data_IF_117743252988
#
_entry.id   IF_117743252988
#
_cell.length_a   1.000
_cell.length_b   1.000
_cell.length_c   1.000
_cell.angle_alpha   90.00
_cell.angle_beta   90.00
_cell.angle_gamma   90.00
#
_symmetry.space_group_name_H-M   'P 1'
#
loop_
_entity.id
_entity.type
_entity.pdbx_description
1 polymer ?
#
# COMPACT_ATOMS: atom_id res chain seq x y z
N UNK A 1 -18.26 -8.65 13.49
CA UNK A 1 -17.53 -7.75 14.30
C UNK A 1 -16.79 -8.23 15.49
N UNK A 2 -15.17 -7.78 15.61
CA UNK A 2 -14.71 -7.84 17.30
C UNK A 2 -15.41 -7.17 18.28
N UNK A 3 -15.86 -8.00 19.51
CA UNK A 3 -16.14 -7.32 20.63
C UNK A 3 -15.04 -5.98 20.85
N UNK A 4 -15.57 -5.08 20.94
CA UNK A 4 -14.77 -3.79 21.02
C UNK A 4 -13.62 -3.03 20.14
N UNK A 5 -14.56 -2.27 19.50
CA UNK A 5 -13.50 -1.33 18.48
C UNK A 5 -12.98 -0.24 19.64
N UNK A 6 -12.09 0.05 19.42
CA UNK A 6 -10.96 1.24 19.70
C UNK A 6 -12.15 2.34 20.39
N UNK A 7 -12.17 2.83 21.89
CA UNK A 7 -13.07 3.59 22.13
C UNK A 7 -12.85 5.02 21.07
N UNK A 8 -13.92 5.32 20.97
CA UNK A 8 -14.26 6.27 20.55
C UNK A 8 -14.04 6.30 18.38
N UNK A 9 -14.14 5.04 18.16
CA UNK A 9 -13.94 4.38 16.66
C UNK A 9 -15.49 4.99 16.48
N UNK A 10 -15.51 5.10 15.08
CA UNK A 10 -16.66 5.21 13.94
C UNK A 10 -17.18 3.81 13.69
N UNK A 11 -18.23 3.32 13.76
CA UNK A 11 -19.00 2.45 13.81
C UNK A 11 -19.22 2.19 12.54
N UNK A 12 -19.46 3.37 11.38
CA UNK A 12 -19.60 3.16 9.79
C UNK A 12 -18.21 2.76 9.15
N UNK A 13 -17.02 3.36 9.49
CA UNK A 13 -15.84 3.09 9.38
C UNK A 13 -14.68 2.22 9.81
N UNK A 14 -15.37 0.90 9.21
CA UNK A 14 -14.29 0.04 10.03
C UNK A 14 -14.50 -1.23 9.43
N UNK A 15 -13.37 -1.59 8.57
CA UNK A 15 -13.34 -2.32 7.28
C UNK A 15 -12.14 -2.92 6.92
N UNK A 16 -11.89 -3.94 5.60
CA UNK A 16 -10.77 -3.94 4.53
C UNK A 16 -9.75 -4.62 6.08
N UNK A 17 -10.07 -5.93 6.60
CA UNK A 17 -9.12 -6.85 7.71
C UNK A 17 -8.09 -7.55 6.49
N UNK A 18 -6.68 -7.25 7.25
CA UNK A 18 -5.49 -7.86 7.09
C UNK A 18 -5.19 -8.62 7.98
N UNK A 19 -4.90 -9.88 7.79
CA UNK A 19 -5.27 -11.19 8.56
C UNK A 19 -3.79 -11.97 8.29
N UNK A 20 -2.92 -12.19 9.32
CA UNK A 20 -1.45 -13.11 9.36
C UNK A 20 -1.73 -14.30 10.54
N UNK A 21 -0.90 -14.93 10.78
CA UNK A 21 -0.54 -15.77 11.64
C UNK A 21 0.30 -15.98 12.32
N UNK A 22 0.55 -15.87 13.10
CA UNK A 22 2.46 -15.37 13.88
C UNK A 22 2.64 -16.48 15.19
N UNK A 23 2.71 -17.75 14.63
CA UNK A 23 3.06 -18.84 15.87
C UNK A 23 1.45 -19.50 16.32
N UNK A 24 1.14 -19.47 17.52
CA UNK A 24 0.14 -20.02 17.93
C UNK A 24 -1.01 -19.02 17.55
N UNK A 25 -0.87 -17.57 17.35
CA UNK A 25 -2.03 -16.63 17.21
C UNK A 25 -2.25 -16.10 16.10
N UNK A 26 -3.51 -15.67 15.77
CA UNK A 26 -3.63 -14.84 14.62
C UNK A 26 -3.92 -12.87 15.17
N UNK A 27 -3.47 -12.49 13.90
CA UNK A 27 -3.55 -10.99 14.03
C UNK A 27 -4.07 -10.49 13.25
N UNK A 28 -5.01 -9.39 13.22
CA UNK A 28 -5.77 -8.70 12.32
C UNK A 28 -5.85 -7.07 12.24
N UNK A 29 -5.37 -6.43 11.01
CA UNK A 29 -5.36 -4.90 11.37
C UNK A 29 -6.70 -4.77 10.37
N UNK A 30 -7.50 -3.76 10.65
CA UNK A 30 -8.53 -3.10 9.86
C UNK A 30 -8.30 -1.71 9.88
N UNK A 31 -9.23 -1.32 8.32
CA UNK A 31 -9.18 -0.01 8.28
C UNK A 31 -10.03 0.82 9.19
N UNK A 32 -10.14 1.95 10.37
CA UNK A 32 -10.69 2.23 10.90
C UNK A 32 -10.54 4.31 10.94
N UNK A 33 -11.52 5.20 11.17
CA UNK A 33 -11.37 6.03 11.77
C UNK A 33 -12.34 6.42 13.13
N UNK A 34 -11.22 6.81 13.98
CA UNK A 34 -11.59 7.68 15.16
C UNK A 34 -12.60 8.60 15.16
N UNK A 35 -12.91 8.90 16.89
CA UNK A 35 -14.25 9.81 16.54
C UNK A 35 -13.77 11.66 16.14
N UNK A 36 -12.42 11.53 16.36
CA UNK A 36 -12.02 13.10 15.78
C UNK A 36 -11.93 13.44 14.07
N UNK A 37 -12.36 12.28 13.32
CA UNK A 37 -12.27 12.14 12.18
C UNK A 37 -11.02 11.57 11.41
N UNK A 38 -9.64 11.13 12.61
CA UNK A 38 -8.80 10.93 12.00
C UNK A 38 -8.69 9.74 11.61
N UNK A 39 -8.05 8.86 10.43
CA UNK A 39 -8.08 7.63 9.99
C UNK A 39 -7.04 6.93 10.99
N UNK A 40 -6.83 5.82 11.45
CA UNK A 40 -6.43 4.70 12.35
C UNK A 40 -6.11 3.32 11.83
N UNK A 41 -5.26 2.53 12.50
CA UNK A 41 -5.43 0.86 12.67
C UNK A 41 -5.14 0.25 13.78
N UNK A 42 -6.66 -0.39 14.11
CA UNK A 42 -6.57 -1.09 15.07
C UNK A 42 -5.68 -2.62 15.03
N UNK A 43 -5.24 -3.61 15.39
CA UNK A 43 -4.31 -4.37 15.84
C UNK A 43 -5.51 -5.20 16.88
N UNK A 44 -6.26 -6.21 15.84
CA UNK A 44 -6.55 -7.39 16.99
C UNK A 44 -5.59 -8.37 16.86
N UNK A 45 -6.27 -9.43 18.26
CA UNK A 45 -5.55 -10.70 18.23
C UNK A 45 -6.89 -12.06 18.23
N UNK A 46 -6.41 -13.12 18.04
CA UNK A 46 -7.01 -14.34 18.29
C UNK A 46 -6.58 -15.39 18.13
N UNK A 47 -6.83 -16.82 18.89
CA UNK A 47 -6.19 -18.12 18.99
C UNK A 47 -7.13 -18.82 18.22
N UNK A 48 -8.56 -18.51 17.48
CA UNK A 48 -9.14 -19.35 17.11
C UNK A 48 -10.14 -18.82 15.66
N UNK A 49 -9.91 -17.39 15.16
CA UNK A 49 -10.05 -16.97 13.99
C UNK A 49 -11.76 -15.87 14.38
N UNK A 50 -12.05 -16.82 15.53
CA UNK A 50 -12.98 -16.35 16.03
C UNK A 50 -13.63 -15.26 16.85
N UNK A 51 -12.84 -15.23 17.67
CA UNK A 51 -12.62 -14.19 19.15
C UNK A 51 -11.90 -13.78 18.72
N UNK A 52 -11.53 -12.44 19.02
CA UNK A 52 -10.93 -11.49 18.40
C UNK A 52 -10.88 -10.00 19.63
N UNK A 53 -9.51 -10.04 20.04
CA UNK A 53 -9.40 -9.18 21.06
C UNK A 53 -8.13 -7.63 20.50
N UNK A 54 -9.11 -6.69 21.14
CA UNK A 54 -8.30 -5.54 20.68
C UNK A 54 -6.43 -5.73 21.31
N UNK A 55 -5.92 -5.07 20.64
CA UNK A 55 -3.89 -4.96 21.03
C UNK A 55 -4.05 -3.84 21.40
N UNK A 56 -4.20 -3.28 20.44
CA UNK A 56 -3.38 -1.46 19.40
C UNK A 56 -4.01 -0.93 18.94
N UNK A 57 -3.58 0.54 18.99
CA UNK A 57 -4.05 1.15 17.71
C UNK A 57 -2.36 1.34 17.07
N UNK A 58 -2.41 0.52 15.68
CA UNK A 58 -0.92 0.62 15.46
C UNK A 58 -0.64 1.88 14.86
N UNK A 59 -1.07 2.43 14.09
CA UNK A 59 -1.14 3.95 14.28
C UNK A 59 -2.31 4.63 14.09
N UNK A 60 -2.09 6.06 13.97
CA UNK A 60 -3.34 7.27 13.70
C UNK A 60 -2.70 8.49 12.94
N UNK A 61 -3.42 9.01 12.14
CA UNK A 61 -3.20 10.63 11.74
C UNK A 61 -3.16 11.48 12.14
N UNK A 62 -3.98 11.55 12.98
CA UNK A 62 -4.07 13.14 13.33
C UNK A 62 -4.61 14.29 12.69
N UNK A 63 -5.25 13.73 11.95
CA UNK A 63 -6.07 14.30 10.43
C UNK A 63 -5.10 14.98 9.50
N UNK A 64 -3.40 14.81 9.59
CA UNK A 64 -2.73 15.00 8.55
C UNK A 64 -2.36 14.52 7.74
N UNK A 65 -3.10 12.81 7.27
CA UNK A 65 -3.00 11.56 6.24
C UNK A 65 -4.48 11.46 5.68
N UNK A 66 -4.93 12.18 5.56
CA UNK A 66 -6.93 11.80 5.06
C UNK A 66 -7.57 11.54 6.00
N UNK A 67 -9.06 11.12 5.88
CA UNK A 67 -9.59 10.85 7.54
C UNK A 67 -10.30 9.43 7.37
N UNK A 68 -10.04 8.88 6.62
CA UNK A 68 -10.40 7.39 6.78
C UNK A 68 -9.09 6.14 6.08
N UNK A 69 -8.38 5.52 6.84
CA UNK A 69 -7.58 4.73 6.35
C UNK A 69 -8.24 3.37 5.66
N UNK A 70 -8.20 2.90 4.47
CA UNK A 70 -8.47 1.89 4.09
C UNK A 70 -7.36 0.76 3.53
N UNK A 71 -7.85 -0.01 3.88
CA UNK A 71 -7.17 -1.37 2.94
C UNK A 71 -5.41 -1.58 3.85
N UNK A 72 -5.60 -1.41 4.97
CA UNK A 72 -4.14 -1.24 5.76
C UNK A 72 -3.23 -2.79 5.33
N UNK A 73 -1.93 -3.05 5.61
CA UNK A 73 -1.42 -4.17 5.19
C UNK A 73 0.01 -4.34 5.91
N UNK A 74 0.06 -4.51 7.06
CA UNK A 74 0.80 -4.38 7.97
C UNK A 74 1.85 -5.99 8.35
N UNK A 75 3.46 -5.29 7.96
CA UNK A 75 4.10 -6.54 7.72
C UNK A 75 5.56 -5.85 8.59
N UNK A 76 6.74 -6.62 8.20
CA UNK A 76 8.40 -6.59 8.58
C UNK A 76 8.97 -6.73 7.66
N UNK A 77 9.64 -5.55 7.25
CA UNK A 77 10.70 -6.09 5.58
C UNK A 77 11.93 -5.34 6.00
N UNK A 78 13.16 -6.08 5.81
CA UNK A 78 14.31 -5.34 5.80
C UNK A 78 15.16 -4.91 7.34
N UNK A 79 14.38 -5.59 8.12
CA UNK A 79 14.28 -4.65 9.64
C UNK A 79 13.17 -3.65 9.51
N UNK A 80 12.59 -3.27 9.02
CA UNK A 80 11.74 -2.20 9.37
C UNK A 80 10.49 -2.63 9.84
N UNK A 81 9.22 -1.94 10.67
CA UNK A 81 7.97 -2.77 10.36
C UNK A 81 7.77 -1.47 9.38
N UNK A 82 6.72 -1.94 8.51
CA UNK A 82 5.71 -1.31 7.26
C UNK A 82 4.31 -1.47 7.37
N UNK A 83 3.90 -0.30 7.31
CA UNK A 83 2.53 -0.17 7.53
C UNK A 83 1.91 0.82 5.87
N UNK A 84 0.96 -0.33 5.18
CA UNK A 84 0.53 0.45 3.71
C UNK A 84 -0.74 0.40 4.14
N UNK A 85 -1.02 2.10 3.49
CA UNK A 85 -2.76 2.35 3.68
C UNK A 85 -3.24 3.36 2.73
N UNK A 86 -4.29 2.55 2.35
CA UNK A 86 -4.88 3.89 1.69
C UNK A 86 -6.41 4.87 2.11
N UNK A 87 -5.69 6.29 2.34
CA UNK A 87 -6.42 6.66 3.08
C UNK A 87 -7.53 8.06 1.99
N UNK A 88 -8.47 8.15 2.32
CA UNK A 88 -9.39 9.29 2.00
C UNK A 88 -9.52 10.78 2.56
N UNK A 89 -9.83 11.46 1.41
CA UNK A 89 -9.80 12.62 1.65
C UNK A 89 -8.80 13.04 2.07
N UNK A 90 -7.31 13.15 1.43
CA UNK A 90 -6.02 13.77 1.76
C UNK A 90 -5.77 15.12 1.68
N UNK A 91 -5.28 15.88 1.98
CA UNK A 91 -4.72 17.11 1.12
C UNK A 91 -3.28 17.05 1.03
N UNK A 92 -3.38 17.71 -0.28
CA UNK A 92 -1.90 17.44 -1.31
C UNK A 92 -0.96 18.43 0.10
N UNK A 93 0.36 17.54 -0.26
CA UNK A 93 1.62 18.03 0.51
C UNK A 93 2.81 17.89 -0.11
N UNK A 94 3.27 19.28 -0.91
CA UNK A 94 4.38 19.60 -2.14
C UNK A 94 4.06 18.39 -3.06
N UNK A 95 5.20 17.55 -3.77
CA UNK A 95 4.89 16.72 -4.64
C UNK A 95 4.58 15.24 -4.16
N UNK A 96 4.53 15.06 -3.06
CA UNK A 96 5.06 13.77 -2.12
C UNK A 96 3.04 13.30 -2.40
N UNK A 97 2.33 14.08 -1.86
CA UNK A 97 0.94 13.52 -1.96
C UNK A 97 0.35 14.63 -2.64
N UNK A 98 -0.73 14.00 -3.45
CA UNK A 98 -1.72 14.45 -4.04
C UNK A 98 -3.19 14.65 -3.17
N UNK A 99 -4.77 15.63 -3.40
CA UNK A 99 -5.57 15.05 -3.02
C UNK A 99 -6.51 14.37 -3.06
N UNK A 100 -7.21 14.32 -2.84
CA UNK A 100 -8.26 13.26 -2.86
C UNK A 100 -7.97 11.50 -1.96
N UNK A 101 -8.42 10.38 -2.92
CA UNK A 101 -7.84 8.81 -2.31
C UNK A 101 -6.23 9.00 -2.65
N UNK A 102 -5.66 8.49 -1.79
CA UNK A 102 -4.33 8.34 -2.41
C UNK A 102 -3.84 6.71 -1.30
N UNK A 103 -2.34 6.40 -1.11
CA UNK A 103 -1.82 5.33 -0.77
C UNK A 103 -0.37 5.75 0.30
N UNK A 104 -0.51 5.49 1.50
CA UNK A 104 0.71 5.77 2.10
C UNK A 104 1.69 4.76 2.59
N UNK A 105 2.96 4.76 2.48
CA UNK A 105 3.68 3.72 3.29
C UNK A 105 4.16 4.63 4.50
N UNK A 106 3.82 3.68 5.62
CA UNK A 106 4.78 4.47 6.85
C UNK A 106 5.19 3.34 7.45
N UNK A 107 7.13 3.89 7.93
CA UNK A 107 7.83 2.93 7.77
C UNK A 107 8.68 3.48 9.65
N UNK A 108 9.06 2.19 10.21
CA UNK A 108 10.07 2.83 11.46
C UNK A 108 10.09 1.48 12.41
N UNK A 109 9.79 1.50 13.66
CA UNK A 109 10.29 0.21 14.44
C UNK A 109 8.79 0.44 15.56
N UNK A 110 8.26 -0.77 15.43
CA UNK A 110 7.07 -1.37 16.10
C UNK A 110 8.02 -2.52 17.15
N UNK A 111 7.80 -2.47 18.40
CA UNK A 111 7.25 -3.86 19.22
C UNK A 111 6.61 -4.79 19.15
N UNK A 112 6.88 -5.84 19.63
CA UNK A 112 5.42 -6.77 19.90
C UNK A 112 5.06 -6.54 21.52
N UNK A 113 5.74 -5.61 21.88
CA UNK A 113 5.48 -5.53 23.44
C UNK A 113 4.35 -3.91 23.56
N UNK A 114 4.38 -3.32 22.68
CA UNK A 114 3.17 -2.72 22.37
C UNK A 114 2.28 -2.29 21.27
N UNK A 115 3.30 -2.94 20.20
CA UNK A 115 2.38 -2.86 18.54
C UNK A 115 1.98 -1.59 18.20
N UNK A 116 3.09 -0.51 18.50
CA UNK A 116 2.72 0.68 17.98
C UNK A 116 3.54 0.92 17.12
N UNK A 117 3.47 1.83 15.82
CA UNK A 117 4.11 2.08 14.95
C UNK A 117 5.04 3.37 15.33
N UNK A 118 6.68 3.17 15.65
CA UNK A 118 7.23 4.29 16.23
C UNK A 118 7.56 5.29 14.17
N UNK A 119 6.99 6.29 13.93
CA UNK A 119 7.33 6.31 12.82
C UNK A 119 8.54 7.10 12.30
N UNK A 120 9.49 6.59 11.25
CA UNK A 120 10.54 7.54 10.61
C UNK A 120 10.48 7.98 9.43
N UNK A 121 9.61 7.19 8.83
CA UNK A 121 9.34 7.70 7.33
C UNK A 121 7.74 7.53 7.03
N UNK A 122 7.23 8.76 6.39
CA UNK A 122 6.22 8.53 5.34
C UNK A 122 6.48 8.63 4.23
N UNK A 123 5.79 7.93 3.32
CA UNK A 123 5.94 8.26 1.61
C UNK A 123 4.78 7.94 1.40
N UNK A 124 4.70 8.84 0.17
CA UNK A 124 3.42 7.57 -1.16
C UNK A 124 3.88 6.39 -1.90
N UNK A 125 3.30 5.49 -2.18
CA UNK A 125 3.43 4.41 -2.79
C UNK A 125 3.58 4.18 -3.82
N UNK A 126 2.50 5.13 -4.40
CA UNK A 126 3.16 5.60 -6.41
C UNK A 126 2.62 6.88 -6.38
N UNK A 127 3.22 7.85 -7.56
CA UNK A 127 2.81 8.52 -7.97
C UNK A 127 1.66 8.94 -9.35
N UNK A 128 1.47 8.27 -9.61
CA UNK A 128 0.21 7.89 -10.51
C UNK A 128 -0.97 8.27 -9.84
N UNK A 129 -2.20 8.88 -10.34
CA UNK A 129 -3.13 9.59 -9.66
C UNK A 129 -4.31 8.25 -9.49
N UNK A 130 -3.86 7.25 -10.62
CA UNK A 130 -4.57 6.10 -10.43
C UNK A 130 -3.94 4.04 -9.69
N UNK A 131 -3.68 4.50 -8.68
CA UNK A 131 -2.92 3.60 -7.84
C UNK A 131 -3.92 3.41 -6.36
N UNK A 132 -4.51 2.61 -6.10
CA UNK A 132 -5.05 2.31 -4.68
C UNK A 132 -5.35 0.86 -4.09
N UNK A 133 -5.08 0.73 -2.91
CA UNK A 133 -5.64 -0.45 -2.01
C UNK A 133 -4.65 -1.38 -2.38
N UNK A 134 -3.61 -1.25 -2.27
CA UNK A 134 -2.28 -2.48 -2.56
C UNK A 134 -2.11 -2.81 -1.13
N UNK A 135 -2.19 -4.63 -1.83
CA UNK A 135 -1.96 -5.91 -0.69
C UNK A 135 -0.62 -6.27 -1.28
N UNK A 136 -0.16 -6.58 -0.13
CA UNK A 136 1.29 -7.54 -0.55
C UNK A 136 0.98 -9.06 0.39
N UNK A 137 1.88 -9.75 -0.85
CA UNK A 137 2.18 -11.30 0.42
C UNK A 137 3.20 -11.71 0.49
N UNK A 138 4.02 -12.50 1.05
CA UNK A 138 5.10 -13.27 1.21
C UNK A 138 4.97 -14.05 0.64
N UNK A 139 5.89 -14.38 -0.40
CA UNK A 139 6.27 -15.74 -1.48
C UNK A 139 6.80 -17.10 -0.67
N UNK A 140 6.86 -18.03 -1.34
CA UNK A 140 7.38 -19.03 -0.61
C UNK A 140 8.83 -18.91 -0.68
N UNK A 141 9.50 -17.97 -1.43
CA UNK A 141 11.34 -17.62 -1.64
C UNK A 141 11.35 -16.50 -0.91
N UNK A 142 10.79 -16.21 -0.06
CA UNK A 142 10.79 -14.99 1.12
C UNK A 142 10.75 -13.63 0.34
N UNK A 143 10.10 -13.44 -0.55
CA UNK A 143 9.91 -11.85 -1.12
C UNK A 143 8.62 -11.35 -0.59
N UNK A 144 8.29 -10.02 -0.82
CA UNK A 144 7.27 -9.49 -0.50
C UNK A 144 6.82 -8.88 -1.97
N UNK A 145 5.91 -8.84 -1.75
CA UNK A 145 5.15 -9.02 -3.39
C UNK A 145 4.29 -8.44 -2.91
N UNK A 146 3.62 -7.19 -3.84
CA UNK A 146 2.68 -6.09 -4.13
C UNK A 146 2.22 -6.37 -5.43
N UNK A 147 0.77 -6.34 -5.50
CA UNK A 147 -0.85 -5.90 -6.07
C UNK A 147 -1.29 -4.38 -5.90
N UNK A 148 -1.79 -3.79 -6.70
CA UNK A 148 -2.39 -2.69 -6.58
C UNK A 148 -3.80 -2.73 -7.67
N UNK A 149 -5.01 -1.65 -7.20
CA UNK A 149 -6.10 -1.36 -7.81
C UNK A 149 -5.33 -0.29 -8.77
N UNK A 150 -5.41 -0.65 -10.30
CA UNK A 150 -4.82 1.04 -11.06
C UNK A 150 -5.66 1.39 -11.00
N UNK A 151 -6.06 2.11 -10.67
CA UNK A 151 -7.06 3.00 -10.71
C UNK A 151 -7.64 3.92 -9.10
N UNK A 152 -8.47 4.75 -8.98
CA UNK A 152 -8.98 5.33 -7.99
C UNK A 152 -10.16 5.51 -7.76
N UNK A 153 -10.69 6.25 -6.66
CA UNK A 153 -12.04 6.41 -6.60
C UNK A 153 -12.09 7.99 -7.02
N UNK A 154 -11.41 8.96 -6.89
CA UNK A 154 -11.82 9.99 -7.91
C UNK A 154 -11.54 9.87 -9.27
N UNK A 155 -11.18 8.98 -10.07
CA UNK A 155 -11.26 8.91 -11.70
C UNK A 155 -12.40 7.81 -12.00
N UNK A 156 -12.76 7.57 -12.56
CA UNK A 156 -14.13 7.14 -13.26
C UNK A 156 -13.97 7.32 -14.53
N UNK A 157 -12.71 7.08 -15.12
CA UNK A 157 -12.97 6.57 -16.37
C UNK A 157 -12.94 5.52 -16.54
N UNK A 158 -13.99 4.98 -16.92
CA UNK A 158 -14.33 3.68 -17.72
C UNK A 158 -14.90 3.88 -19.25
N UNK A 159 -13.95 4.00 -20.46
CA UNK A 159 -14.87 4.58 -21.83
C UNK A 159 -15.95 3.57 -21.73
N UNK A 160 -17.06 4.08 -22.58
CA UNK A 160 -17.78 3.11 -23.10
C UNK A 160 -17.61 2.02 -23.74
N UNK A 161 -16.64 2.03 -24.66
CA UNK A 161 -16.27 1.01 -25.38
C UNK A 161 -15.87 -0.26 -24.75
N UNK A 162 -15.38 -0.26 -23.49
CA UNK A 162 -14.52 -1.20 -22.47
C UNK A 162 -15.57 -2.58 -21.80
N UNK A 163 -15.64 -3.51 -22.05
CA UNK A 163 -16.07 -4.13 -21.68
C UNK A 163 -15.84 -4.86 -20.17
N UNK A 164 -15.01 -4.55 -19.80
CA UNK A 164 -14.30 -4.67 -18.43
C UNK A 164 -14.18 -2.97 -17.46
N UNK A 165 -13.86 -2.76 -16.50
CA UNK A 165 -13.12 -1.69 -15.56
C UNK A 165 -12.56 -2.13 -14.48
N UNK A 166 -11.44 -1.13 -14.62
CA UNK A 166 -10.48 -1.26 -13.89
C UNK A 166 -8.92 -1.94 -14.38
N UNK A 167 -8.42 -2.23 -13.75
CA UNK A 167 -7.01 -2.90 -14.03
C UNK A 167 -6.16 -3.24 -12.37
N UNK A 168 -5.31 -3.76 -12.52
CA UNK A 168 -4.66 -4.38 -11.63
C UNK A 168 -3.12 -4.27 -12.35
N UNK A 169 -2.19 -3.90 -10.82
CA UNK A 169 -0.57 -3.40 -11.17
C UNK A 169 0.28 -4.76 -11.67
N UNK A 170 0.75 -4.47 -12.03
CA UNK A 170 1.69 -5.70 -12.43
C UNK A 170 2.37 -6.06 -11.25
N UNK A 171 2.65 -6.94 -10.08
CA UNK A 171 3.30 -7.67 -9.30
C UNK A 171 4.69 -6.77 -8.86
N UNK A 172 4.89 -5.96 -8.20
CA UNK A 172 5.76 -5.36 -7.39
C UNK A 172 6.57 -6.41 -6.34
N UNK A 173 7.83 -6.71 -6.42
CA UNK A 173 9.07 -6.67 -5.25
C UNK A 173 9.02 -5.80 -5.00
N UNK A 174 9.13 -5.99 -3.47
CA UNK A 174 9.41 -4.53 -2.47
C UNK A 174 10.72 -4.82 -1.44
N UNK A 175 11.35 -4.08 -1.12
CA UNK A 175 12.61 -3.66 -0.27
C UNK A 175 12.75 -2.27 0.06
N UNK A 176 12.73 -2.35 1.69
CA UNK A 176 13.73 -0.83 2.06
C UNK A 176 15.21 -1.25 2.04
N UNK A 177 15.49 0.32 1.95
CA UNK A 177 16.68 0.36 1.59
C UNK A 177 16.76 1.80 1.58
N UNK A 178 18.29 2.72 3.02
CA UNK A 178 18.26 4.24 2.83
C UNK A 178 16.98 4.69 3.11
N UNK A 179 16.01 3.73 4.33
CA UNK A 179 14.85 4.08 4.90
C UNK A 179 13.77 4.53 3.85
N UNK A 180 13.55 4.31 2.94
CA UNK A 180 12.40 4.02 1.92
C UNK A 180 12.42 2.93 1.32
N UNK A 181 10.82 2.69 0.77
CA UNK A 181 10.89 1.58 0.31
C UNK A 181 10.83 1.65 -1.04
N UNK A 182 11.29 0.91 -1.67
CA UNK A 182 11.26 0.70 -3.41
C UNK A 182 10.64 -0.38 -3.89
N UNK A 183 10.19 -0.51 -4.60
CA UNK A 183 9.64 -1.43 -6.31
C UNK A 183 10.15 -1.58 -7.05
N UNK A 184 10.19 -2.74 -7.77
CA UNK A 184 10.57 -3.57 -8.70
C UNK A 184 9.57 -3.98 -9.27
N UNK A 185 9.72 -4.46 -10.41
CA UNK A 185 8.75 -5.73 -11.31
C UNK A 185 9.56 -6.59 -10.55
N UNK A 186 8.10 -7.69 -10.68
CA UNK A 186 8.53 -8.99 -10.36
C UNK A 186 9.68 -9.88 -11.42
N UNK A 187 10.70 -10.33 -10.77
CA UNK A 187 11.72 -10.87 -11.57
C UNK A 187 11.20 -11.74 -13.13
N UNK A 188 10.04 -12.45 -12.56
CA UNK A 188 9.58 -13.33 -13.37
C UNK A 188 9.13 -12.85 -14.58
N UNK A 189 8.97 -11.73 -14.58
CA UNK A 189 8.79 -10.70 -15.71
C UNK A 189 9.70 -10.84 -16.90
N UNK A 190 10.97 -10.64 -16.51
CA UNK A 190 11.84 -11.11 -17.58
C UNK A 190 12.14 -12.00 -18.29
N UNK A 191 11.47 -13.37 -18.14
CA UNK A 191 10.93 -14.65 -18.78
C UNK A 191 10.67 -14.09 -20.41
N UNK A 192 9.86 -13.07 -20.55
CA UNK A 192 9.00 -12.30 -21.44
C UNK A 192 9.37 -11.21 -22.08
N UNK A 193 10.69 -10.79 -22.01
CA UNK A 193 11.82 -9.81 -22.59
C UNK A 193 11.64 -10.68 -24.12
N UNK A 194 11.31 -9.81 -25.14
CA UNK A 194 11.46 -10.02 -26.27
C UNK A 194 13.30 -9.64 -26.90
N UNK A 195 13.66 -9.22 -28.44
CA UNK A 195 14.60 -9.09 -28.60
C UNK A 195 14.98 -7.66 -27.65
N UNK A 196 16.19 -7.43 -27.21
CA UNK A 196 16.74 -6.47 -26.26
C UNK A 196 16.81 -5.23 -27.58
N UNK A 197 16.54 -4.11 -27.71
CA UNK A 197 17.31 -2.98 -28.07
C UNK A 197 17.64 -1.81 -26.99
N UNK A 198 19.00 -1.36 -26.91
CA UNK A 198 19.69 -0.51 -26.13
C UNK A 198 20.67 0.55 -26.91
N UNK A 199 19.73 1.91 -26.44
CA UNK A 199 20.23 2.80 -26.53
C UNK A 199 20.80 3.67 -25.35
N UNK A 200 21.98 4.01 -25.76
CA UNK A 200 22.71 4.91 -24.69
C UNK A 200 23.23 6.24 -24.94
N UNK A 201 23.66 7.22 -23.89
CA UNK A 201 23.67 8.46 -23.93
C UNK A 201 23.60 9.37 -25.49
N UNK A 202 22.42 9.09 -25.64
CA UNK A 202 22.00 9.99 -27.03
C UNK A 202 21.20 11.24 -26.37
N UNK A 203 22.07 12.04 -27.03
CA UNK A 203 21.46 13.45 -26.70
C UNK A 203 20.12 13.59 -27.04
N UNK A 204 19.40 13.95 -26.18
CA UNK A 204 18.02 14.62 -27.03
C UNK A 204 17.54 16.24 -26.90
N UNK A 205 17.78 17.13 -27.89
CA UNK A 205 17.50 18.06 -28.12
C UNK A 205 15.95 18.79 -28.13
N UNK A 206 15.39 17.72 -29.00
CA UNK A 206 13.76 18.05 -29.47
C UNK A 206 13.27 16.61 -28.92
N UNK A 207 12.66 16.35 -29.92
CA UNK A 207 12.05 14.64 -30.38
C UNK A 207 12.55 13.86 -30.99
N UNK A 208 13.05 13.02 -30.55
CA UNK A 208 13.69 11.65 -30.98
C UNK A 208 13.05 10.55 -30.93
N UNK A 209 12.78 9.69 -32.32
CA UNK A 209 12.37 8.52 -32.12
C UNK A 209 14.04 7.63 -31.83
N UNK A 210 13.38 6.77 -31.59
CA UNK A 210 14.43 5.47 -30.75
C UNK A 210 14.12 4.75 -32.38
N UNK A 211 15.17 4.16 -33.68
CA UNK A 211 14.68 3.33 -34.13
C UNK A 211 14.74 1.62 -33.46
N UNK A 212 14.19 1.09 -33.84
CA UNK A 212 13.61 -0.47 -33.06
C UNK A 212 13.31 -0.49 -32.04
N UNK A 213 12.88 0.76 -31.34
CA UNK A 213 12.39 0.86 -29.77
C UNK A 213 10.49 0.71 -30.30
N UNK A 214 10.04 -0.90 -30.59
CA UNK A 214 9.09 -0.98 -29.96
C UNK A 214 7.94 -2.45 -30.04
N UNK A 215 7.26 -2.15 -28.80
CA UNK A 215 6.77 -3.17 -27.93
C UNK A 215 5.87 -2.74 -26.61
N UNK A 216 5.76 -3.71 -26.13
CA UNK A 216 4.46 -3.55 -25.38
C UNK A 216 4.87 -2.98 -23.99
N UNK A 217 5.86 -3.64 -23.82
CA UNK A 217 7.15 -2.80 -22.71
C UNK A 217 8.15 -2.04 -23.07
N UNK A 218 8.45 -0.97 -22.47
CA UNK A 218 9.82 -0.57 -22.45
C UNK A 218 10.79 0.05 -20.95
N UNK A 219 11.84 -0.50 -20.90
CA UNK A 219 11.90 0.05 -19.53
C UNK A 219 13.12 1.05 -20.11
#
# INVERSE_FOLDING_TARGET
CPEGLPKGSSLEDFRDPKIWQEGESFYAVAGSRSRDGSGQIPLYTSKNLKDWSLVSIIDQCQNRYGKMWECPDFFFLDGKAVLLTSPQDMEAEDFEFHSGNGTLCIMGTCSKEDWVLHREQVQAIDYGLDFYAPQTTLTPDGRRVMVAWLQSWDNYLSPESLYWGGMMTIPRELSVKEGRLYQNPVRELEKYHGKKTIAKKIPVQEKQSLEGAQGRQID
#
